data_IF_609427399306
#
_entry.id   IF_609427399306
#
_cell.length_a   1.000
_cell.length_b   1.000
_cell.length_c   1.000
_cell.angle_alpha   90.00
_cell.angle_beta   90.00
_cell.angle_gamma   90.00
#
_symmetry.space_group_name_H-M   'P 1'
#
loop_
_entity.id
_entity.type
_entity.pdbx_description
1 polymer ?
#
# COMPACT_ATOMS: atom_id res chain seq x y z
N UNK A 1 -7.71 7.04 3.15
CA UNK A 1 -6.57 7.17 2.23
C UNK A 1 -5.50 7.50 2.85
N UNK A 2 -4.45 6.72 2.26
CA UNK A 2 -2.81 6.99 2.58
C UNK A 2 -2.70 7.23 1.06
N UNK A 3 -1.43 8.19 0.93
CA UNK A 3 -0.78 8.45 -0.09
C UNK A 3 1.03 8.96 0.24
N UNK A 4 1.48 8.00 -0.63
CA UNK A 4 3.22 8.00 -0.51
C UNK A 4 3.94 8.44 -1.39
N UNK A 5 4.56 9.66 -1.42
CA UNK A 5 5.79 10.10 -2.18
C UNK A 5 6.95 9.84 -1.84
N UNK A 6 7.86 8.84 -2.49
CA UNK A 6 9.02 8.70 -2.48
C UNK A 6 10.15 9.38 -2.53
N UNK A 7 10.90 9.17 -2.03
CA UNK A 7 12.39 10.10 -2.39
C UNK A 7 12.77 10.22 -4.16
N UNK A 8 12.51 9.37 -4.77
CA UNK A 8 12.54 9.47 -6.13
C UNK A 8 11.61 9.91 -6.84
N UNK A 9 10.33 10.25 -6.20
CA UNK A 9 9.37 10.92 -6.82
C UNK A 9 8.30 10.14 -7.37
N UNK A 10 8.48 9.12 -6.94
CA UNK A 10 6.84 8.35 -7.16
C UNK A 10 6.17 8.57 -6.52
N UNK A 11 4.46 8.19 -6.90
CA UNK A 11 3.20 8.01 -5.61
C UNK A 11 2.44 6.98 -6.06
N UNK A 12 2.41 6.79 -4.89
CA UNK A 12 1.52 5.60 -5.10
C UNK A 12 1.00 5.53 -3.48
N UNK A 13 0.28 4.68 -3.20
CA UNK A 13 -0.95 3.96 -1.83
C UNK A 13 -1.99 3.16 -2.06
N UNK A 14 -2.95 3.16 -0.84
CA UNK A 14 -3.85 2.79 -1.03
C UNK A 14 -4.89 3.78 0.16
N UNK A 15 -6.66 2.92 -0.02
CA UNK A 15 -7.63 3.52 0.36
C UNK A 15 -7.58 2.20 1.17
N UNK A 16 -8.67 2.81 2.40
CA UNK A 16 -9.33 1.72 3.39
C UNK A 16 -10.37 1.99 3.63
N UNK A 17 -11.82 1.87 3.36
CA UNK A 17 -12.81 2.24 3.97
C UNK A 17 -13.03 2.03 5.30
N UNK A 18 -12.63 0.83 6.10
CA UNK A 18 -12.31 0.49 7.55
C UNK A 18 -11.00 1.53 8.27
N UNK A 19 -11.78 1.81 9.30
CA UNK A 19 -10.79 2.59 10.64
C UNK A 19 -9.04 1.90 10.36
N UNK A 20 -8.43 2.26 10.45
CA UNK A 20 -7.17 1.30 10.77
C UNK A 20 -7.24 1.29 12.61
N UNK A 21 -6.73 -0.02 12.97
CA UNK A 21 -6.74 -0.45 14.36
C UNK A 21 -5.67 -0.72 14.82
N UNK A 22 -4.81 -0.81 16.37
CA UNK A 22 -3.85 -1.40 16.51
C UNK A 22 -3.51 -2.66 16.94
N UNK A 23 -4.53 -3.38 16.64
CA UNK A 23 -4.96 -4.69 17.82
C UNK A 23 -3.67 -5.60 17.24
N UNK A 24 -3.04 -5.63 16.17
CA UNK A 24 -1.92 -6.60 15.62
C UNK A 24 -2.96 -7.35 15.29
N UNK A 25 -3.61 -7.33 14.24
CA UNK A 25 -4.62 -8.04 13.44
C UNK A 25 -4.83 -8.22 11.83
N UNK A 26 -5.31 -8.35 11.03
CA UNK A 26 -6.01 -8.26 10.25
C UNK A 26 -7.22 -7.49 10.08
N UNK A 27 -7.43 -6.28 9.00
CA UNK A 27 -8.74 -6.25 9.25
C UNK A 27 -9.16 -6.33 7.77
N UNK A 28 -10.32 -6.74 7.99
CA UNK A 28 -11.04 -6.92 6.63
C UNK A 28 -11.70 -5.99 6.23
N UNK A 29 -11.68 -6.06 4.51
CA UNK A 29 -12.36 -4.44 4.00
C UNK A 29 -12.01 -4.65 2.53
N UNK A 30 -13.68 -4.99 2.22
CA UNK A 30 -13.56 -5.52 0.61
C UNK A 30 -13.58 -4.02 -0.30
N UNK A 31 -13.50 -3.34 0.20
CA UNK A 31 -13.62 -1.75 -0.61
C UNK A 31 -12.11 -1.47 -0.42
N UNK A 32 -11.08 -1.73 -0.09
CA UNK A 32 -9.86 -1.77 -0.10
C UNK A 32 -9.04 -1.55 -1.38
N UNK A 33 -8.68 -0.82 -1.54
CA UNK A 33 -7.73 -0.50 -3.26
C UNK A 33 -6.42 -0.04 -2.78
N UNK A 34 -5.33 -0.26 -3.59
CA UNK A 34 -3.76 -0.10 -3.55
C UNK A 34 -3.88 1.05 -5.31
N UNK A 35 -2.85 1.77 -5.42
CA UNK A 35 -2.98 2.79 -6.24
C UNK A 35 -1.50 2.89 -6.51
N UNK A 36 -1.08 3.49 -7.62
CA UNK A 36 0.08 3.94 -8.33
C UNK A 36 -0.31 5.40 -8.98
N UNK A 37 -0.14 6.47 -8.83
CA UNK A 37 -0.49 7.62 -9.61
C UNK A 37 1.04 8.45 -10.35
N UNK A 38 1.97 8.01 -10.05
CA UNK A 38 3.73 8.24 -11.22
C UNK A 38 4.32 6.64 -10.45
N UNK A 39 4.82 6.27 -11.39
CA UNK A 39 5.50 5.12 -11.22
C UNK A 39 6.90 4.90 -12.50
N UNK A 40 8.15 4.23 -12.43
CA UNK A 40 8.81 4.34 -13.49
C UNK A 40 8.27 3.55 -14.81
N UNK A 41 7.47 3.18 -15.20
CA UNK A 41 7.21 2.26 -16.20
C UNK A 41 5.80 2.68 -17.43
N UNK A 42 5.64 3.89 -16.93
CA UNK A 42 4.89 4.76 -17.84
C UNK A 42 3.43 4.00 -17.85
N UNK A 43 2.83 3.53 -16.56
CA UNK A 43 2.01 2.89 -15.95
C UNK A 43 0.91 4.20 -15.81
N UNK A 44 -0.26 3.89 -16.55
CA UNK A 44 -1.22 5.64 -15.88
C UNK A 44 -1.47 5.39 -14.18
N UNK A 45 -2.12 6.32 -14.03
CA UNK A 45 -2.60 6.44 -12.77
C UNK A 45 -3.86 5.35 -12.77
N UNK A 46 -3.55 3.88 -11.62
CA UNK A 46 -3.99 2.65 -11.57
C UNK A 46 -4.83 2.52 -10.34
N UNK A 47 -5.48 1.89 -10.41
CA UNK A 47 -5.99 0.73 -8.93
C UNK A 47 -6.09 -0.11 -9.08
N UNK A 48 -5.42 -1.11 -8.08
CA UNK A 48 -5.44 -2.22 -8.04
C UNK A 48 -6.37 -2.96 -6.63
N UNK A 49 -7.00 -3.99 -6.85
CA UNK A 49 -8.36 -4.26 -6.09
C UNK A 49 -7.68 -5.40 -5.50
N UNK A 50 -8.65 -5.48 -3.91
CA UNK A 50 -8.22 -7.02 -3.26
C UNK A 50 -8.53 -8.08 -4.52
N UNK A 51 -8.12 -9.17 -4.34
CA UNK A 51 -8.42 -10.38 -4.99
C UNK A 51 -9.83 -10.98 -4.24
N UNK A 52 -10.65 -11.33 -4.96
CA UNK A 52 -11.93 -12.47 -4.20
C UNK A 52 -10.96 -13.05 -3.32
N UNK A 53 -11.63 -13.29 -2.34
CA UNK A 53 -10.84 -14.04 -0.70
C UNK A 53 -10.03 -13.72 0.19
N UNK A 54 -9.84 -12.81 -0.21
CA UNK A 54 -8.50 -11.79 0.52
C UNK A 54 -8.86 -10.89 1.15
N UNK A 55 -9.96 -10.37 1.47
CA UNK A 55 -10.82 -9.43 1.68
C UNK A 55 -10.46 -9.34 2.91
N UNK A 56 -10.34 -10.23 3.65
CA UNK A 56 -10.31 -10.49 5.40
C UNK A 56 -8.56 -10.11 5.59
N UNK A 57 -7.80 -9.81 4.39
CA UNK A 57 -6.27 -9.45 4.25
C UNK A 57 -5.96 -8.32 3.95
N UNK A 58 -6.79 -7.51 3.76
CA UNK A 58 -6.81 -5.98 3.03
C UNK A 58 -5.93 -5.22 3.42
N UNK A 59 -6.09 -5.37 5.06
CA UNK A 59 -5.22 -4.58 5.78
C UNK A 59 -4.50 -5.24 6.95
N UNK A 60 -3.38 -4.45 7.25
CA UNK A 60 -2.70 -5.20 8.64
C UNK A 60 -2.15 -4.03 9.65
N UNK A 61 -3.21 -4.47 10.61
CA UNK A 61 -2.91 -3.16 11.89
C UNK A 61 -1.61 -3.49 12.83
N UNK A 62 -0.81 -3.34 13.11
CA UNK A 62 0.58 -3.81 13.98
C UNK A 62 1.06 -2.28 14.11
N UNK A 63 1.27 -2.73 15.32
CA UNK A 63 1.00 -1.18 16.86
C UNK A 63 2.33 -0.99 16.51
N UNK A 64 3.57 -1.75 15.83
CA UNK A 64 4.95 -0.97 15.31
C UNK A 64 4.99 -1.25 13.95
N UNK A 65 3.95 -0.94 13.32
CA UNK A 65 4.14 -0.23 11.60
C UNK A 65 3.38 0.56 11.73
N UNK A 66 3.62 1.36 10.20
CA UNK A 66 2.68 2.55 9.75
C UNK A 66 1.68 1.54 9.10
N UNK A 67 0.58 2.43 8.00
CA UNK A 67 -0.02 2.11 7.14
C UNK A 67 0.62 1.05 6.36
N UNK A 68 -0.60 -0.29 6.39
CA UNK A 68 0.35 -1.86 5.73
C UNK A 68 -0.99 -2.46 4.93
N UNK A 69 -0.75 -2.46 3.59
CA UNK A 69 -1.95 -2.64 2.84
C UNK A 69 -1.95 -4.61 2.37
N UNK A 70 -2.15 -5.55 2.78
CA UNK A 70 -2.48 -6.94 2.15
C UNK A 70 -1.43 -7.76 3.52
N UNK A 71 -2.04 -9.04 3.11
CA UNK A 71 -1.05 -9.91 3.91
C UNK A 71 0.46 -10.55 3.21
N UNK A 72 1.47 -10.36 3.67
CA UNK A 72 2.73 -10.44 2.89
C UNK A 72 2.98 -9.12 2.49
N UNK A 73 3.24 -8.10 3.17
CA UNK A 73 2.20 -6.80 2.52
C UNK A 73 2.52 -6.36 1.02
N UNK A 74 1.80 -5.97 0.39
CA UNK A 74 1.50 -5.74 -1.10
C UNK A 74 2.39 -3.87 -1.23
N UNK A 75 1.97 -3.93 0.25
CA UNK A 75 2.63 -2.14 0.26
C UNK A 75 2.72 -2.01 2.27
N UNK A 76 4.00 -2.17 2.53
CA UNK A 76 4.53 -1.75 3.92
C UNK A 76 4.92 -0.58 3.76
N UNK A 77 4.70 0.15 4.94
CA UNK A 77 5.66 1.57 5.35
C UNK A 77 5.96 0.61 6.61
N UNK A 78 7.25 0.45 7.16
CA UNK A 78 7.54 0.66 9.07
C UNK A 78 7.09 1.82 9.71
N UNK A 79 7.18 2.01 10.83
CA UNK A 79 7.44 2.21 12.11
C UNK A 79 9.10 3.51 11.48
N UNK A 80 9.22 4.31 12.46
CA UNK A 80 10.39 5.08 11.93
C UNK A 80 10.83 4.81 10.19
N UNK A 81 9.76 5.68 9.62
CA UNK A 81 9.74 5.46 8.00
C UNK A 81 10.95 6.47 7.29
N UNK A 82 11.28 7.64 8.28
CA UNK A 82 12.38 8.28 7.97
C UNK A 82 13.85 7.44 8.10
N UNK A 83 13.74 6.63 8.62
CA UNK A 83 15.18 5.69 8.58
C UNK A 83 15.12 4.23 8.12
N UNK A 84 13.98 4.06 7.98
CA UNK A 84 13.99 2.56 7.70
C UNK A 84 12.88 2.28 6.10
N UNK A 85 13.44 1.56 4.79
CA UNK A 85 12.72 1.70 3.83
C UNK A 85 11.50 1.33 3.70
N UNK A 86 10.23 1.22 3.33
CA UNK A 86 9.44 0.43 2.93
C UNK A 86 9.52 -0.55 1.73
N UNK A 87 8.59 -1.13 1.40
CA UNK A 87 8.79 -2.53 1.16
C UNK A 87 7.57 -3.44 0.44
N UNK A 88 7.43 -4.04 -0.77
CA UNK A 88 6.75 -4.70 -1.35
C UNK A 88 6.71 -5.79 -1.75
N UNK A 89 5.50 -6.84 -1.55
CA UNK A 89 5.50 -8.06 -2.18
C UNK A 89 4.22 -7.67 -2.88
N UNK A 90 4.15 -7.08 -3.47
CA UNK A 90 2.85 -6.84 -4.51
C UNK A 90 2.36 -7.95 -5.45
N UNK A 91 1.02 -8.10 -5.35
CA UNK A 91 0.38 -9.27 -6.23
C UNK A 91 0.32 -10.36 -5.11
N UNK A 92 0.28 -10.35 -3.54
CA UNK A 92 -0.12 -10.97 -2.79
C UNK A 92 -1.92 -11.05 -2.46
N UNK A 93 -2.20 -9.54 -1.81
CA UNK A 93 -3.61 -9.57 -1.40
C UNK A 93 -4.62 -8.92 -2.37
N UNK A 94 -3.64 -8.08 -3.22
CA UNK A 94 -4.36 -6.87 -4.64
C UNK A 94 -3.95 -7.69 -5.80
N UNK A 95 -4.80 -7.55 -6.69
CA UNK A 95 -4.56 -7.81 -7.96
C UNK A 95 -3.40 -7.29 -8.73
N UNK A 96 -2.22 -7.82 -9.18
CA UNK A 96 -1.47 -7.13 -10.42
C UNK A 96 -2.20 -7.32 -11.48
N UNK A 97 -2.50 -6.52 -12.47
CA UNK A 97 -3.20 -6.09 -13.42
C UNK A 97 -1.94 -5.52 -14.42
N UNK A 98 -0.53 -5.62 -14.26
CA UNK A 98 0.30 -5.08 -14.92
C UNK A 98 1.31 -5.97 -14.93
N UNK A 99 1.42 -7.43 -13.74
CA UNK A 99 2.68 -8.48 -14.41
C UNK A 99 3.81 -7.92 -13.64
N UNK A 100 4.04 -6.95 -13.04
CA UNK A 100 5.61 -6.72 -12.90
C UNK A 100 6.00 -6.71 -11.28
N UNK A 101 4.79 -7.72 -10.98
CA UNK A 101 4.92 -7.32 -8.97
C UNK A 101 4.98 -6.26 -8.23
N UNK A 102 6.63 -6.53 -7.38
CA UNK A 102 6.79 -5.41 -6.40
C UNK A 102 7.32 -4.09 -7.04
N UNK A 103 7.81 -4.44 -8.20
CA UNK A 103 8.74 -3.30 -9.56
C UNK A 103 7.89 -2.32 -10.11
N UNK A 104 6.21 -2.87 -9.57
CA UNK A 104 5.26 -1.98 -9.82
C UNK A 104 5.22 -0.12 -9.92
N UNK A 105 5.37 -0.12 -8.13
CA UNK A 105 5.34 1.10 -7.93
C UNK A 105 6.53 2.05 -8.44
N UNK A 106 7.48 1.45 -7.74
CA UNK A 106 8.90 2.29 -7.94
C UNK A 106 9.99 1.32 -8.31
N UNK A 107 9.75 0.69 -9.45
CA UNK A 107 10.71 -0.17 -9.91
C UNK A 107 11.27 -0.74 -9.54
N UNK A 108 10.74 -1.21 -7.84
CA UNK A 108 12.26 -1.96 -7.26
C UNK A 108 11.55 -2.09 -5.52
N UNK A 109 11.67 -3.52 -5.21
CA UNK A 109 11.07 -4.39 -3.96
C UNK A 109 11.03 -3.71 -2.87
N UNK A 110 11.78 -2.38 -2.92
CA UNK A 110 11.69 -1.19 -1.64
C UNK A 110 11.90 0.24 -1.61
N UNK A 111 11.77 1.23 -1.32
CA UNK A 111 11.69 2.55 -1.37
C UNK A 111 12.06 3.40 -0.48
N UNK A 112 12.75 4.27 -0.33
CA UNK A 112 12.89 5.35 0.59
C UNK A 112 11.76 6.55 0.64
N UNK A 113 10.81 6.79 1.93
CA UNK A 113 9.90 8.01 2.06
C UNK A 113 10.49 8.89 2.22
N UNK A 114 9.73 10.10 1.27
CA UNK A 114 9.56 11.25 1.38
C UNK A 114 8.98 11.70 1.93
N UNK A 115 7.37 11.75 1.99
CA UNK A 115 6.31 12.02 2.28
C UNK A 115 5.36 10.89 2.60
N UNK A 116 4.42 11.24 3.82
CA UNK A 116 3.44 10.64 3.84
C UNK A 116 2.15 11.12 4.55
N UNK A 117 0.59 11.06 3.30
CA UNK A 117 -0.18 11.86 3.68
C UNK A 117 -1.41 11.04 4.15
N UNK A 118 -2.33 11.51 5.15
CA UNK A 118 -3.09 10.20 5.53
C UNK A 118 -4.35 11.34 5.77
N UNK A 119 -5.47 11.13 4.44
CA UNK A 119 -6.67 11.84 4.30
C UNK A 119 -8.22 10.88 5.22
N UNK A 120 -9.16 11.23 5.69
CA UNK A 120 -9.99 10.72 5.86
C UNK A 120 -11.02 11.97 4.67
N UNK A 121 -12.13 10.42 3.92
CA UNK A 121 -12.36 11.11 2.95
C UNK A 121 -13.93 10.72 3.76
N UNK A 122 -14.93 11.68 3.77
CA UNK A 122 -16.43 12.05 3.67
C UNK A 122 -17.05 11.91 2.83
N UNK A 123 -17.73 11.33 2.42
CA UNK A 123 -18.84 10.92 1.61
C UNK A 123 -20.10 11.93 1.31
#
# INVERSE_FOLDING_TARGET
MTLINSKDGYIFGGYAQMAWSSGNSYIRDPKAFVFTLKNPHSIPPTRFLVKSGYESYALYAYASYGPTFGNGPDILVPDRSNLVKGTFKFGSTYADTTGRGSATFTGSSSFEIGEILVYQLFG
#
